data_IF_462648794425
#
_entry.id   IF_462648794425
#
_cell.length_a   1.000
_cell.length_b   1.000
_cell.length_c   1.000
_cell.angle_alpha   90.00
_cell.angle_beta   90.00
_cell.angle_gamma   90.00
#
_symmetry.space_group_name_H-M   'P 1'
#
loop_
_entity.id
_entity.type
_entity.pdbx_description
1 polymer ?
#
# COMPACT_ATOMS: atom_id res chain seq x y z
N UNK A 1 -15.24 -3.74 -10.26
CA UNK A 1 -13.70 -5.18 -10.43
C UNK A 1 -14.20 -6.14 -10.96
N UNK A 2 -13.98 -5.30 -12.29
CA UNK A 2 -13.49 -6.51 -13.78
C UNK A 2 -12.78 -5.41 -14.52
N UNK A 3 -12.75 -4.01 -14.73
CA UNK A 3 -12.06 -3.61 -15.66
C UNK A 3 -10.20 -4.05 -14.71
N UNK A 4 -10.29 -3.89 -13.63
CA UNK A 4 -8.80 -4.47 -12.52
C UNK A 4 -8.13 -6.01 -13.11
N UNK A 5 -9.74 -6.76 -12.78
CA UNK A 5 -9.18 -7.95 -13.54
C UNK A 5 -8.01 -8.06 -15.03
N UNK A 6 -9.54 -7.27 -15.70
CA UNK A 6 -8.52 -7.34 -17.35
C UNK A 6 -7.03 -6.47 -17.69
N UNK A 7 -7.21 -5.75 -17.08
CA UNK A 7 -5.40 -5.04 -16.53
C UNK A 7 -4.38 -6.23 -16.29
N UNK A 8 -4.83 -7.04 -15.26
CA UNK A 8 -3.50 -8.16 -14.87
C UNK A 8 -3.53 -8.73 -15.69
N UNK A 9 -4.38 -9.35 -16.84
CA UNK A 9 -4.65 -10.27 -17.82
C UNK A 9 -4.44 -9.58 -19.44
N UNK A 10 -4.09 -8.68 -19.29
CA UNK A 10 -3.20 -7.97 -20.98
C UNK A 10 -2.02 -7.92 -20.38
N UNK A 11 -1.19 -8.44 -19.24
CA UNK A 11 0.37 -8.08 -19.07
C UNK A 11 0.34 -9.68 -20.03
N UNK A 12 0.06 -10.29 -20.68
CA UNK A 12 0.27 -11.46 -21.44
C UNK A 12 0.57 -10.68 -23.19
N UNK A 13 0.23 -9.78 -23.73
CA UNK A 13 -0.06 -9.01 -24.58
C UNK A 13 0.39 -7.65 -24.80
N UNK A 14 2.04 -7.83 -24.31
CA UNK A 14 2.77 -6.14 -24.57
C UNK A 14 2.01 -4.78 -24.36
N UNK A 15 3.19 -4.90 -23.16
CA UNK A 15 2.88 -3.34 -22.64
C UNK A 15 2.09 -2.27 -22.85
N UNK A 16 0.98 -2.37 -21.97
CA UNK A 16 -0.70 -1.53 -22.16
C UNK A 16 0.04 0.01 -20.85
N UNK A 17 0.40 0.97 -22.36
CA UNK A 17 -0.09 2.36 -21.60
C UNK A 17 -0.98 2.22 -19.89
N UNK A 18 -2.15 1.92 -20.33
CA UNK A 18 -2.76 1.88 -18.91
C UNK A 18 -2.68 1.07 -17.62
N UNK A 19 -1.37 0.39 -17.98
CA UNK A 19 -0.77 -0.21 -16.09
C UNK A 19 0.09 0.56 -16.04
N UNK A 20 0.30 1.84 -16.25
CA UNK A 20 1.27 2.94 -16.10
C UNK A 20 0.10 3.58 -15.35
N UNK A 21 -0.70 4.24 -15.77
CA UNK A 21 -2.25 4.67 -15.21
C UNK A 21 -2.57 4.02 -14.03
N UNK A 22 -2.95 3.21 -14.19
CA UNK A 22 -3.19 2.49 -12.88
C UNK A 22 -2.70 2.56 -11.45
N UNK A 23 -1.45 2.19 -11.93
CA UNK A 23 -0.39 2.58 -10.73
C UNK A 23 -0.07 3.79 -10.26
N UNK A 24 -0.17 5.05 -11.08
CA UNK A 24 -0.29 6.21 -10.39
C UNK A 24 -1.39 6.56 -9.66
N UNK A 25 -2.30 6.13 -10.01
CA UNK A 25 -4.09 6.11 -9.30
C UNK A 25 -3.83 5.60 -7.96
N UNK A 26 -2.83 4.48 -7.94
CA UNK A 26 -3.05 4.06 -6.86
C UNK A 26 -1.96 4.30 -5.61
N UNK A 27 -0.76 4.51 -6.14
CA UNK A 27 0.29 5.58 -5.21
C UNK A 27 -0.39 6.87 -5.11
N UNK A 28 -1.21 7.79 -5.63
CA UNK A 28 -2.46 8.91 -5.17
C UNK A 28 -2.91 8.53 -4.13
N UNK A 29 -3.71 7.53 -4.10
CA UNK A 29 -4.74 7.26 -3.45
C UNK A 29 -4.08 6.50 -2.10
N UNK A 30 -2.89 5.89 -1.99
CA UNK A 30 -1.79 5.72 -1.10
C UNK A 30 -1.75 6.89 -0.07
N UNK A 31 -1.09 7.79 -0.62
CA UNK A 31 -0.82 8.99 -0.45
C UNK A 31 -2.01 9.81 0.45
N UNK A 32 -3.54 9.60 -0.33
CA UNK A 32 -4.58 10.00 -0.06
C UNK A 32 -4.53 9.71 1.24
N UNK A 33 -5.46 8.79 1.36
CA UNK A 33 -5.36 7.44 2.57
C UNK A 33 -4.09 7.71 3.67
N UNK A 34 -2.83 8.45 3.54
CA UNK A 34 -2.14 8.25 4.91
C UNK A 34 -2.58 9.87 5.26
N UNK A 35 -2.50 10.78 4.62
CA UNK A 35 -3.14 12.21 4.38
C UNK A 35 -4.42 12.25 5.67
N UNK A 36 -5.96 10.84 5.78
CA UNK A 36 -6.83 10.73 5.91
C UNK A 36 -6.35 10.04 7.04
N UNK A 37 -5.78 9.17 7.20
CA UNK A 37 -5.43 8.87 8.51
C UNK A 37 -5.45 9.28 9.68
N UNK A 38 -3.85 10.37 9.26
CA UNK A 38 -2.99 11.67 10.01
C UNK A 38 -4.47 12.25 11.07
N UNK A 39 -5.21 12.74 9.47
CA UNK A 39 -6.23 13.58 10.07
C UNK A 39 -7.63 13.10 11.07
N UNK A 40 -7.89 11.84 10.78
CA UNK A 40 -8.98 11.59 11.23
C UNK A 40 -8.48 9.85 11.95
N UNK A 41 -7.73 10.04 13.37
CA UNK A 41 -7.21 9.14 14.07
C UNK A 41 -8.71 7.91 14.47
N UNK A 42 -8.20 6.86 14.64
CA UNK A 42 -8.97 6.01 15.31
C UNK A 42 -10.36 5.56 14.33
N UNK A 43 -9.87 5.59 13.28
CA UNK A 43 -11.01 5.31 11.98
C UNK A 43 -10.72 4.11 11.69
N UNK A 44 -11.36 3.23 11.81
CA UNK A 44 -11.24 1.25 11.54
C UNK A 44 -10.96 1.26 9.75
N UNK A 45 -12.03 2.38 9.38
CA UNK A 45 -12.18 2.02 8.44
C UNK A 45 -11.08 2.38 6.83
N UNK A 46 -10.80 3.16 7.53
CA UNK A 46 -9.73 3.80 6.90
C UNK A 46 -8.15 3.26 6.73
N UNK A 47 -7.73 2.32 7.65
CA UNK A 47 -6.76 1.14 8.23
C UNK A 47 -7.04 -0.18 7.25
N UNK A 48 -8.70 -0.57 6.99
CA UNK A 48 -9.02 -1.58 6.18
C UNK A 48 -8.45 -0.91 5.04
N UNK A 49 -9.06 0.13 4.16
CA UNK A 49 -9.02 0.56 3.02
C UNK A 49 -7.23 0.66 2.77
N UNK A 50 -6.81 1.02 3.75
CA UNK A 50 -5.15 0.88 3.47
C UNK A 50 -4.59 -0.23 3.21
N UNK A 51 -4.91 -1.35 4.04
CA UNK A 51 -4.47 -2.82 3.83
C UNK A 51 -5.36 -3.08 2.46
N UNK A 52 -6.06 -3.34 1.98
CA UNK A 52 -7.24 -3.54 0.88
C UNK A 52 -6.05 -2.26 -0.24
N UNK A 53 -5.50 -1.36 -0.31
CA UNK A 53 -4.65 -0.84 -1.56
C UNK A 53 -3.33 -1.45 -0.98
N UNK A 54 -2.50 -1.92 -0.24
CA UNK A 54 -1.12 -2.75 0.14
C UNK A 54 -0.80 -3.77 -0.22
N UNK A 55 -2.57 -4.47 -0.18
CA UNK A 55 -3.01 -5.77 -1.01
C UNK A 55 -2.65 -5.55 -2.36
N UNK A 56 -3.33 -4.91 -2.78
CA UNK A 56 -3.15 -4.78 -4.37
C UNK A 56 -1.66 -4.52 -5.00
N UNK A 57 -1.05 -3.03 -4.22
CA UNK A 57 0.25 -3.03 -4.63
C UNK A 57 1.18 -3.96 -4.07
N UNK A 58 1.19 -4.77 -3.40
CA UNK A 58 1.96 -5.79 -2.76
C UNK A 58 2.01 -6.92 -3.97
N UNK A 59 0.70 -7.41 -4.34
CA UNK A 59 -0.04 -8.37 -5.74
C UNK A 59 1.18 -8.16 -6.95
N UNK A 60 1.23 -6.48 -7.38
CA UNK A 60 1.82 -6.12 -8.15
C UNK A 60 3.12 -6.53 -8.37
N UNK A 61 3.77 -6.04 -7.18
CA UNK A 61 5.27 -6.74 -7.26
C UNK A 61 5.44 -8.15 -7.31
N UNK A 62 4.32 -9.10 -6.73
CA UNK A 62 4.53 -10.50 -6.88
C UNK A 62 4.05 -10.80 -8.10
N UNK A 63 3.46 -10.61 -8.99
CA UNK A 63 3.29 -10.88 -10.17
C UNK A 63 4.10 -10.03 -11.50
N UNK A 64 5.10 -9.33 -11.10
CA UNK A 64 5.46 -9.11 -12.30
C UNK A 64 6.79 -10.27 -11.91
N UNK A 65 7.52 -10.72 -10.21
CA UNK A 65 8.13 -11.33 -10.39
C UNK A 65 8.13 -13.16 -11.33
N UNK A 66 6.77 -13.11 -11.54
CA UNK A 66 6.63 -14.67 -12.05
C UNK A 66 6.47 -14.64 -12.98
N UNK A 67 6.74 -13.71 -14.24
CA UNK A 67 7.05 -13.41 -15.34
C UNK A 67 8.46 -13.74 -15.95
N UNK A 68 8.68 -14.73 -15.89
CA UNK A 68 9.92 -15.59 -16.02
C UNK A 68 10.60 -14.90 -17.21
N UNK A 69 10.28 -14.07 -17.61
CA UNK A 69 11.64 -13.36 -18.92
C UNK A 69 12.58 -11.97 -18.35
N UNK A 70 12.35 -12.06 -17.18
CA UNK A 70 12.97 -10.68 -16.92
C UNK A 70 14.44 -10.44 -16.30
N UNK A 71 15.22 -9.35 -17.05
CA UNK A 71 16.37 -9.61 -16.89
C UNK A 71 16.75 -9.15 -14.84
N UNK A 72 18.08 -9.38 -14.48
CA UNK A 72 18.41 -9.21 -13.43
C UNK A 72 18.54 -7.95 -12.71
N UNK A 73 18.31 -7.02 -13.54
CA UNK A 73 18.00 -5.20 -13.35
C UNK A 73 16.06 -5.15 -12.87
N UNK A 74 15.35 -5.99 -13.71
CA UNK A 74 13.65 -5.77 -13.32
C UNK A 74 13.60 -6.58 -11.87
N UNK A 75 14.02 -7.25 -11.40
CA UNK A 75 14.30 -7.70 -9.95
C UNK A 75 14.94 -6.93 -9.10
N UNK A 76 15.69 -6.54 -9.56
CA UNK A 76 16.36 -5.64 -8.50
C UNK A 76 15.66 -3.97 -8.34
N UNK A 77 15.34 -3.50 -9.31
CA UNK A 77 14.08 -2.46 -9.08
C UNK A 77 12.91 -2.66 -8.10
N UNK A 78 12.23 -4.44 -8.93
CA UNK A 78 10.93 -4.19 -7.61
C UNK A 78 11.28 -4.58 -6.10
N UNK A 79 12.72 -5.34 -6.18
CA UNK A 79 13.07 -5.49 -4.51
C UNK A 79 13.15 -3.90 -3.80
N UNK A 80 13.86 -2.79 -4.57
CA UNK A 80 13.44 -1.09 -4.20
C UNK A 80 12.55 -0.94 -3.66
N UNK A 81 11.84 -1.17 -4.85
CA UNK A 81 10.08 -0.73 -4.87
C UNK A 81 9.42 -1.10 -3.51
N UNK A 82 9.61 -2.24 -3.24
CA UNK A 82 9.35 -2.94 -2.15
C UNK A 82 9.32 -2.77 -0.88
N UNK A 83 11.20 -2.60 -0.53
CA UNK A 83 11.38 -1.56 0.58
C UNK A 83 11.24 -0.69 0.95
N UNK A 84 11.38 0.28 -0.39
CA UNK A 84 10.47 2.09 -0.29
C UNK A 84 9.41 1.52 0.26
N UNK A 85 8.57 1.06 -0.46
CA UNK A 85 7.29 0.78 0.59
C UNK A 85 6.78 0.21 2.10
N UNK A 86 7.12 -0.41 2.03
CA UNK A 86 7.62 -0.78 3.77
C UNK A 86 8.06 -0.06 4.97
N UNK A 87 9.43 0.77 4.07
CA UNK A 87 9.93 2.31 5.31
C UNK A 87 8.74 2.96 5.54
N UNK A 88 7.97 3.38 4.37
CA UNK A 88 6.79 4.46 4.29
C UNK A 88 5.78 3.81 5.17
N UNK A 89 5.45 3.09 4.99
CA UNK A 89 4.58 2.08 6.09
C UNK A 89 4.55 2.33 7.83
N UNK A 90 6.31 1.90 7.82
CA UNK A 90 6.14 2.03 8.99
C UNK A 90 6.70 3.42 9.21
N UNK A 91 6.79 3.95 8.74
CA UNK A 91 7.17 5.62 9.42
C UNK A 91 5.44 5.73 9.95
N UNK A 92 4.31 5.61 8.63
CA UNK A 92 3.01 5.67 8.72
C UNK A 92 2.70 5.59 10.20
N UNK A 93 3.17 3.96 10.51
CA UNK A 93 2.53 3.33 11.96
C UNK A 93 3.29 4.21 12.71
N UNK A 94 4.50 4.64 12.85
CA UNK A 94 5.03 5.43 13.50
C UNK A 94 4.41 6.28 14.27
N UNK A 95 4.39 7.27 13.25
CA UNK A 95 3.78 8.60 13.43
C UNK A 95 2.37 8.40 14.21
N UNK A 96 1.77 7.21 14.33
CA UNK A 96 0.49 6.86 14.69
C UNK A 96 0.30 6.61 16.33
N UNK A 97 1.94 6.28 16.70
CA UNK A 97 2.32 6.13 18.41
C UNK A 97 2.66 7.96 19.49
N UNK A 98 3.12 8.73 18.20
CA UNK A 98 3.72 9.87 18.47
C UNK A 98 2.23 10.91 19.37
N UNK A 99 2.12 10.47 20.18
CA UNK A 99 0.69 11.01 20.86
C UNK A 99 1.01 12.77 21.12
N UNK A 100 0.12 13.23 20.77
CA UNK A 100 0.05 14.82 21.37
C UNK A 100 -1.04 14.87 22.24
N UNK A 101 -0.83 15.41 23.29
CA UNK A 101 -1.62 15.41 24.60
C UNK A 101 -3.22 16.05 24.25
N UNK A 102 -3.91 15.79 23.18
CA UNK A 102 -5.09 16.13 23.11
C UNK A 102 -6.14 15.35 23.87
N UNK A 103 -7.21 15.76 24.18
CA UNK A 103 -8.31 15.34 25.04
C UNK A 103 -8.91 14.54 24.34
N UNK A 104 -8.65 13.73 23.03
CA UNK A 104 -10.12 13.06 22.10
C UNK A 104 -9.33 12.10 22.41
N UNK A 105 -10.25 10.86 22.65
CA UNK A 105 -10.11 9.08 22.70
C UNK A 105 -9.87 8.74 21.54
N UNK A 106 -9.57 9.17 20.64
CA UNK A 106 -9.36 8.06 19.32
C UNK A 106 -7.76 7.41 19.47
N UNK A 107 -7.11 8.40 20.18
CA UNK A 107 -5.31 7.69 19.83
C UNK A 107 -5.01 6.26 20.18
N UNK A 108 -6.22 5.95 21.42
CA UNK A 108 -5.54 4.40 21.81
C UNK A 108 -6.36 3.38 20.28
N UNK A 109 -7.87 3.65 19.98
CA UNK A 109 -8.11 2.78 18.77
C UNK A 109 -7.37 3.19 17.57
N UNK A 110 -6.26 4.48 17.30
CA UNK A 110 -5.42 4.59 16.00
C UNK A 110 -4.33 3.44 16.12
N UNK A 111 -3.53 3.43 17.47
CA UNK A 111 -2.59 2.77 18.07
C UNK A 111 -3.08 1.49 18.11
N UNK A 112 -4.42 0.80 18.43
CA UNK A 112 -4.76 -0.64 17.61
C UNK A 112 -5.07 -0.58 16.31
N UNK A 113 -4.98 0.32 15.65
CA UNK A 113 -5.69 -0.14 13.84
C UNK A 113 -4.31 -0.17 13.66
N UNK A 114 -3.34 1.04 13.85
CA UNK A 114 -2.07 0.86 13.23
C UNK A 114 -1.51 -0.60 13.35
N UNK A 115 -1.28 -0.59 14.64
CA UNK A 115 -0.45 -2.37 14.78
C UNK A 115 -1.02 -2.91 14.32
N UNK A 116 -2.74 -3.51 14.78
CA UNK A 116 -3.30 -4.08 13.53
C UNK A 116 -2.78 -4.36 12.08
N UNK A 117 -3.01 -3.33 11.26
CA UNK A 117 -1.80 -2.87 10.35
C UNK A 117 -1.18 -3.89 10.44
N UNK A 118 -0.14 -3.45 11.18
CA UNK A 118 1.66 -3.57 11.05
C UNK A 118 1.89 -5.19 11.21
N UNK A 119 0.81 -6.11 12.10
CA UNK A 119 0.94 -7.49 12.45
C UNK A 119 0.78 -7.82 10.79
N UNK A 120 -0.53 -7.18 10.63
CA UNK A 120 -1.08 -7.88 8.73
C UNK A 120 -0.11 -8.10 7.73
N UNK A 121 1.17 -6.93 8.04
CA UNK A 121 1.75 -6.62 6.98
C UNK A 121 3.11 -7.96 7.00
N UNK A 122 3.19 -8.02 8.41
CA UNK A 122 4.34 -8.81 8.54
C UNK A 122 4.40 -10.35 8.95
N UNK A 123 2.75 -10.73 8.58
CA UNK A 123 2.42 -12.25 8.05
C UNK A 123 2.57 -12.36 6.56
#
# INVERSE_FOLDING_TARGET
>A
IRILEDCCRKQEEGSCDSCVEVYLIWQEELDWNEELIKRYLGREALWLYRRFLSLLWIRHFTSDVNDVSSSQKSQSSIQVNVSVFLDKELLLVNSCSEGSDDEFEDFEEQAICSASYMLWLTK
#
